data_IF_888374315518
#
_entry.id   IF_888374315518
#
_cell.length_a   1.000
_cell.length_b   1.000
_cell.length_c   1.000
_cell.angle_alpha   90.00
_cell.angle_beta   90.00
_cell.angle_gamma   90.00
#
_symmetry.space_group_name_H-M   'P 1'
#
loop_
_entity.id
_entity.type
_entity.pdbx_description
1 polymer ?
#
# COMPACT_ATOMS: atom_id res chain seq x y z
N UNK A 1 27.53 -8.34 -0.23
CA UNK A 1 27.39 -8.60 -1.41
C UNK A 1 25.82 -7.86 -1.45
N UNK A 2 25.68 -6.86 -2.23
CA UNK A 2 25.29 -6.18 -3.07
C UNK A 2 24.14 -6.48 -3.67
N UNK A 3 22.33 -6.81 -3.91
CA UNK A 3 21.50 -7.46 -4.42
C UNK A 3 21.29 -6.43 -5.79
N UNK A 4 21.35 -6.93 -6.80
CA UNK A 4 21.03 -6.52 -7.86
C UNK A 4 19.37 -5.75 -7.91
N UNK A 5 19.22 -4.46 -8.38
CA UNK A 5 17.74 -4.07 -8.85
C UNK A 5 16.86 -5.60 -9.02
N UNK A 6 16.66 -6.39 -9.91
CA UNK A 6 15.66 -7.22 -10.64
C UNK A 6 15.46 -8.04 -9.17
N UNK A 7 16.57 -8.21 -8.28
CA UNK A 7 16.36 -9.22 -7.49
C UNK A 7 15.85 -8.59 -6.15
N UNK A 8 15.51 -6.96 -6.25
CA UNK A 8 14.98 -6.21 -4.84
C UNK A 8 13.36 -6.35 -5.78
N UNK A 9 13.40 -6.28 -7.06
CA UNK A 9 12.12 -5.88 -7.47
C UNK A 9 11.65 -7.50 -7.23
N UNK A 10 11.68 -8.58 -7.52
CA UNK A 10 11.08 -9.87 -7.40
C UNK A 10 10.59 -10.14 -6.02
N UNK A 11 11.84 -9.65 -5.00
CA UNK A 11 11.54 -9.64 -3.44
C UNK A 11 10.00 -9.21 -2.94
N UNK A 12 10.23 -7.89 -3.50
CA UNK A 12 8.72 -6.71 -2.94
C UNK A 12 7.78 -7.22 -3.65
N UNK A 13 7.83 -8.33 -5.14
CA UNK A 13 6.63 -8.58 -5.80
C UNK A 13 6.13 -10.10 -4.73
N UNK A 14 7.22 -10.83 -4.38
CA UNK A 14 6.72 -11.76 -3.68
C UNK A 14 5.96 -11.64 -2.46
N UNK A 15 6.74 -10.33 -1.60
CA UNK A 15 6.17 -9.98 -0.36
C UNK A 15 4.67 -9.67 -0.29
N UNK A 16 4.58 -8.91 -1.65
CA UNK A 16 2.97 -8.29 -1.77
C UNK A 16 2.04 -9.47 -2.39
N UNK A 17 2.69 -10.11 -3.52
CA UNK A 17 1.74 -11.59 -3.78
C UNK A 17 0.95 -12.55 -2.61
N UNK A 18 2.27 -12.31 -1.26
CA UNK A 18 1.93 -13.45 0.01
C UNK A 18 1.07 -13.07 0.84
N UNK A 19 0.88 -11.80 0.61
CA UNK A 19 0.12 -10.60 1.28
C UNK A 19 -1.97 -10.49 0.75
N UNK A 20 -1.92 -10.29 -0.59
CA UNK A 20 -3.00 -10.03 -1.38
C UNK A 20 -3.27 -11.14 -2.00
N UNK A 21 -2.63 -12.56 -2.69
CA UNK A 21 -2.84 -12.90 -3.37
C UNK A 21 -3.94 -13.99 -2.91
N UNK A 22 -5.16 -14.33 -3.19
CA UNK A 22 -6.27 -15.50 -2.58
C UNK A 22 -6.55 -14.51 -1.41
N UNK A 23 -6.84 -13.39 -1.40
CA UNK A 23 -7.39 -13.09 -0.36
C UNK A 23 -8.99 -12.47 -0.73
N UNK A 24 -9.91 -12.80 0.14
CA UNK A 24 -11.42 -12.11 -0.33
C UNK A 24 -11.30 -10.55 0.05
N UNK A 25 -11.97 -10.18 -0.95
CA UNK A 25 -12.67 -8.34 -0.37
C UNK A 25 -13.57 -8.90 0.12
N UNK A 26 -13.80 -8.61 1.85
CA UNK A 26 -14.28 -8.63 2.55
C UNK A 26 -15.45 -7.59 2.36
N UNK A 27 -14.96 -6.34 2.45
CA UNK A 27 -15.91 -5.20 2.05
C UNK A 27 -15.33 -3.94 1.31
N UNK A 28 -16.24 -2.90 1.10
CA UNK A 28 -15.79 -1.69 0.54
C UNK A 28 -16.43 -0.88 0.83
N UNK A 29 -15.65 0.37 1.23
CA UNK A 29 -15.93 1.66 1.90
C UNK A 29 -15.01 2.37 1.54
N UNK A 30 -15.88 3.80 1.51
CA UNK A 30 -14.96 5.13 1.79
C UNK A 30 -13.91 4.99 3.24
N UNK A 31 -12.53 5.51 2.91
CA UNK A 31 -11.53 5.93 3.82
C UNK A 31 -12.55 6.94 5.09
N UNK A 32 -12.53 6.18 6.23
CA UNK A 32 -12.82 7.04 7.38
C UNK A 32 -13.09 8.62 7.59
N UNK A 33 -14.30 9.36 7.74
CA UNK A 33 -13.70 10.55 7.91
C UNK A 33 -13.34 11.06 9.21
N UNK A 34 -13.37 10.64 10.21
CA UNK A 34 -12.78 11.05 11.85
C UNK A 34 -10.74 10.43 11.18
N UNK A 35 -10.61 9.58 10.88
CA UNK A 35 -9.63 9.33 10.24
C UNK A 35 -8.78 9.98 9.19
N UNK A 36 -9.73 10.73 8.42
CA UNK A 36 -9.14 11.15 7.14
C UNK A 36 -8.91 12.90 7.91
N UNK A 37 -9.48 13.45 8.64
CA UNK A 37 -9.33 14.45 9.64
C UNK A 37 -8.17 14.34 10.34
N UNK A 38 -7.75 13.42 10.82
CA UNK A 38 -6.18 12.88 11.10
C UNK A 38 -5.15 13.77 10.46
N UNK A 39 -5.14 12.88 9.37
CA UNK A 39 -4.32 13.22 8.27
C UNK A 39 -4.35 14.71 7.37
N UNK A 40 -5.55 15.12 7.72
CA UNK A 40 -5.69 16.68 6.93
C UNK A 40 -5.72 16.23 5.31
N UNK A 41 -6.95 15.35 5.32
CA UNK A 41 -7.24 15.06 3.88
C UNK A 41 -8.63 15.64 3.59
N UNK A 42 -8.55 16.38 2.31
CA UNK A 42 -9.60 17.25 1.72
C UNK A 42 -10.71 15.73 0.98
N UNK A 43 -9.99 14.75 0.65
CA UNK A 43 -10.56 13.88 -0.47
C UNK A 43 -10.45 11.93 0.31
N UNK A 44 -11.41 11.49 0.28
CA UNK A 44 -11.37 10.09 0.71
C UNK A 44 -11.16 9.52 -0.15
N UNK A 45 -10.55 8.18 -0.40
CA UNK A 45 -10.29 7.09 -1.04
C UNK A 45 -10.96 6.29 -1.14
N UNK A 46 -11.41 5.25 -1.68
CA UNK A 46 -11.84 3.81 -1.82
C UNK A 46 -10.91 2.93 -0.85
N UNK A 47 -11.95 2.16 -0.01
CA UNK A 47 -10.87 1.32 1.28
C UNK A 47 -10.83 -0.08 0.49
N UNK A 48 -10.43 -0.97 0.17
CA UNK A 48 -10.80 -2.28 0.45
C UNK A 48 -10.32 -3.26 1.39
N UNK A 49 -11.33 -3.51 2.69
CA UNK A 49 -10.72 -3.77 3.63
C UNK A 49 -11.17 -5.46 3.01
N UNK A 50 -9.82 -6.32 3.45
CA UNK A 50 -9.32 -7.75 2.85
C UNK A 50 -9.89 -8.46 4.26
N UNK A 51 -10.18 -9.86 3.85
CA UNK A 51 -10.34 -10.95 5.07
C UNK A 51 -10.04 -11.10 6.00
N UNK A 52 -8.85 -10.99 6.02
CA UNK A 52 -8.29 -10.51 7.13
C UNK A 52 -7.96 -9.79 8.20
N UNK A 53 -9.40 -8.60 7.80
CA UNK A 53 -9.19 -7.33 8.83
C UNK A 53 -8.04 -6.24 7.86
N UNK A 54 -6.82 -6.60 7.22
CA UNK A 54 -6.47 -5.77 6.84
C UNK A 54 -6.78 -4.79 5.66
N UNK A 55 -6.34 -3.59 5.15
CA UNK A 55 -6.92 -2.64 4.19
C UNK A 55 -5.77 -2.05 3.00
N UNK A 56 -6.58 -2.01 1.69
CA UNK A 56 -5.59 -1.44 0.88
C UNK A 56 -6.53 0.08 0.28
N UNK A 57 -5.72 1.02 0.28
CA UNK A 57 -6.59 2.18 -0.65
C UNK A 57 -5.38 2.59 -1.60
N UNK A 58 -5.69 3.35 -2.55
CA UNK A 58 -4.95 4.58 -3.71
C UNK A 58 -4.52 5.79 -3.31
N UNK A 59 -3.30 5.99 -3.47
CA UNK A 59 -3.10 7.22 -2.72
C UNK A 59 -2.73 8.10 -4.25
N UNK A 60 -3.25 9.64 -4.36
CA UNK A 60 -2.99 10.46 -4.93
C UNK A 60 -2.00 11.17 -4.88
N UNK A 61 -1.12 11.46 -3.90
CA UNK A 61 0.29 12.16 -3.61
C UNK A 61 0.86 12.18 -4.53
N UNK A 62 1.19 13.57 -4.72
CA UNK A 62 2.20 14.19 -5.77
C UNK A 62 3.99 14.45 -5.38
N UNK A 63 4.16 13.56 -3.99
CA UNK A 63 5.30 14.07 -3.65
C UNK A 63 6.10 12.55 -4.58
N UNK A 64 6.34 12.26 -5.45
CA UNK A 64 6.26 11.30 -6.23
C UNK A 64 6.60 9.57 -5.69
N UNK A 65 5.37 9.22 -5.57
CA UNK A 65 4.80 8.25 -5.81
C UNK A 65 4.59 7.63 -7.15
N UNK A 66 5.82 7.07 -7.60
CA UNK A 66 5.92 6.66 -9.06
C UNK A 66 4.25 5.78 -8.96
N UNK A 67 3.70 5.95 -10.59
CA UNK A 67 2.21 5.96 -10.38
C UNK A 67 1.62 4.54 -9.73
N UNK A 68 0.61 4.48 -9.27
CA UNK A 68 -0.04 3.50 -9.12
C UNK A 68 0.42 2.90 -7.60
N UNK A 69 0.77 3.88 -6.37
CA UNK A 69 1.15 3.82 -4.87
C UNK A 69 -0.46 3.65 -4.40
N UNK A 70 -0.50 2.30 -3.35
CA UNK A 70 -1.40 1.79 -2.50
C UNK A 70 -1.07 1.60 -1.42
N UNK A 71 -1.63 2.52 -0.62
CA UNK A 71 -1.60 2.26 1.19
C UNK A 71 -2.26 1.00 1.53
N UNK A 72 -1.46 0.72 2.77
CA UNK A 72 -2.08 -0.32 3.50
C UNK A 72 -2.03 -0.07 4.73
N UNK A 73 -3.25 -1.31 5.48
CA UNK A 73 -3.07 -1.30 7.18
C UNK A 73 -1.76 -2.65 7.46
N UNK A 74 -0.93 -2.97 6.75
CA UNK A 74 0.34 -3.56 7.39
C UNK A 74 1.39 -2.40 8.22
N UNK A 75 1.33 -3.20 9.51
CA UNK A 75 2.51 -2.38 10.21
C UNK A 75 4.19 -2.30 9.85
N UNK A 76 4.37 -3.54 9.16
CA UNK A 76 5.93 -4.04 8.16
C UNK A 76 5.61 -3.43 6.48
N UNK A 77 4.69 -2.93 6.14
CA UNK A 77 4.44 -2.50 4.72
C UNK A 77 3.51 -1.36 4.71
N UNK A 78 3.60 -0.66 5.08
CA UNK A 78 2.20 0.33 5.14
C UNK A 78 2.24 0.97 3.20
N UNK A 79 3.35 1.19 2.57
CA UNK A 79 3.03 1.40 1.18
C UNK A 79 3.69 0.35 0.03
N UNK A 80 2.31 0.19 -1.08
CA UNK A 80 2.74 -0.41 -1.89
C UNK A 80 3.13 0.43 -3.32
N UNK A 81 4.45 0.57 -3.09
CA UNK A 81 4.72 1.50 -4.87
C UNK A 81 5.25 0.97 -5.77
N UNK A 82 4.86 1.39 -7.21
CA UNK A 82 5.52 0.29 -8.06
C UNK A 82 7.21 0.32 -8.45
N UNK A 83 8.11 1.29 -7.10
CA UNK A 83 9.21 1.02 -7.11
C UNK A 83 9.77 1.32 -5.89
N UNK A 84 9.96 0.30 -5.23
CA UNK A 84 11.17 -0.31 -4.80
C UNK A 84 12.18 0.68 -4.27
N UNK A 85 12.00 1.72 -3.39
CA UNK A 85 12.93 2.74 -3.14
C UNK A 85 13.98 2.01 -1.62
N UNK A 86 15.26 1.72 -1.75
CA UNK A 86 15.82 1.41 -0.79
C UNK A 86 15.45 2.52 0.00
N UNK A 87 15.14 2.12 2.01
CA UNK A 87 15.17 2.86 2.53
C UNK A 87 16.83 3.68 2.44
N UNK A 88 15.91 4.73 2.80
CA UNK A 88 17.64 5.86 3.13
C UNK A 88 18.26 6.17 4.35
N UNK A 89 19.47 5.10 4.10
CA UNK A 89 20.48 5.10 5.61
C UNK A 89 20.40 6.25 5.96
#
# INVERSE_FOLDING_TARGET
MTKKPRDLEQEALEAVANRLVGREIASVIYFPEEEAAEYDWCFRPIVLELGDGSHIFPMSDAEGNDGGTLATGYEDMPLISARWSQPSS
#
